data_IF_516760761437
#
_entry.id   IF_516760761437
#
_cell.length_a   1.000
_cell.length_b   1.000
_cell.length_c   1.000
_cell.angle_alpha   90.00
_cell.angle_beta   90.00
_cell.angle_gamma   90.00
#
_symmetry.space_group_name_H-M   'P 1'
#
loop_
_entity.id
_entity.type
_entity.pdbx_description
1 polymer ?
#
# COMPACT_ATOMS: atom_id res chain seq x y z
N UNK A 1 -21.12 36.45 16.36
CA UNK A 1 -20.03 35.71 15.54
C UNK A 1 -20.43 34.63 14.79
N UNK A 2 -20.08 34.84 13.56
CA UNK A 2 -20.64 33.75 12.57
C UNK A 2 -19.18 32.81 12.47
N UNK A 3 -20.02 31.49 12.76
CA UNK A 3 -19.09 30.46 13.30
C UNK A 3 -18.52 29.53 11.87
N UNK A 4 -16.76 30.30 12.05
CA UNK A 4 -15.92 29.95 10.86
C UNK A 4 -16.26 27.96 10.58
N UNK A 5 -16.89 27.90 9.63
CA UNK A 5 -16.44 25.88 8.61
C UNK A 5 -15.25 26.11 8.58
N UNK A 6 -14.83 24.45 8.98
CA UNK A 6 -13.40 24.22 8.67
C UNK A 6 -13.92 23.17 7.25
N UNK A 7 -13.18 23.43 6.40
CA UNK A 7 -13.54 22.37 5.59
C UNK A 7 -12.10 21.64 4.98
N UNK A 8 -11.68 20.51 5.04
CA UNK A 8 -10.46 19.51 4.44
C UNK A 8 -10.85 19.35 2.99
N UNK A 9 -9.59 19.37 2.68
CA UNK A 9 -9.46 19.05 1.22
C UNK A 9 -8.37 17.77 1.42
N UNK A 10 -8.01 17.42 1.81
CA UNK A 10 -7.18 15.96 1.71
C UNK A 10 -7.66 15.08 1.05
N UNK A 11 -6.81 14.41 0.27
CA UNK A 11 -7.42 13.46 -0.99
C UNK A 11 -6.47 12.20 -0.22
N UNK A 12 -6.83 10.81 -0.60
CA UNK A 12 -5.44 9.65 -0.04
C UNK A 12 -4.79 9.66 -1.50
N UNK A 13 -3.41 8.57 -1.20
CA UNK A 13 -2.02 8.63 -2.39
C UNK A 13 -2.99 7.77 -2.94
N UNK A 14 -3.12 8.06 -4.18
CA UNK A 14 -3.27 6.47 -5.49
C UNK A 14 -2.28 7.69 -6.39
N UNK A 15 -1.99 6.64 -7.80
CA UNK A 15 -1.47 6.72 -8.83
C UNK A 15 -2.34 6.97 -9.90
N UNK A 16 -3.47 6.84 -9.98
CA UNK A 16 -4.86 7.64 -11.22
C UNK A 16 -4.76 9.17 -11.16
N UNK A 17 -5.08 9.45 -10.01
CA UNK A 17 -4.89 11.03 -9.71
C UNK A 17 -4.02 11.72 -10.22
N UNK A 18 -4.17 12.89 -10.63
CA UNK A 18 -3.15 13.77 -11.01
C UNK A 18 -3.02 14.77 -9.68
N UNK A 19 -2.37 14.64 -8.61
CA UNK A 19 -2.37 15.98 -7.12
C UNK A 19 -1.88 16.61 -7.52
N UNK A 20 -0.36 16.52 -8.36
CA UNK A 20 0.35 17.24 -7.94
C UNK A 20 1.65 17.67 -9.50
N UNK A 21 2.27 18.17 -9.78
CA UNK A 21 3.33 18.14 -11.11
C UNK A 21 4.07 17.26 -11.21
N UNK A 22 4.39 16.50 -12.28
CA UNK A 22 5.54 15.17 -12.45
C UNK A 22 6.24 14.65 -11.86
N UNK A 23 6.74 15.74 -11.24
CA UNK A 23 7.94 15.42 -10.47
C UNK A 23 7.80 15.28 -8.95
N UNK A 24 6.61 15.87 -8.39
CA UNK A 24 6.11 15.76 -7.29
C UNK A 24 5.12 14.72 -6.82
N UNK A 25 4.63 14.13 -8.05
CA UNK A 25 3.58 13.00 -7.63
C UNK A 25 4.00 11.83 -6.81
N UNK A 26 3.06 11.32 -5.97
CA UNK A 26 3.57 10.06 -5.45
C UNK A 26 3.23 9.34 -6.09
N UNK A 27 4.35 7.69 -6.15
CA UNK A 27 4.00 6.62 -6.71
C UNK A 27 4.14 5.80 -6.01
N UNK A 28 2.79 4.71 -5.75
CA UNK A 28 2.44 3.45 -5.04
C UNK A 28 2.81 2.58 -5.96
N UNK A 29 3.93 1.70 -5.52
CA UNK A 29 4.42 0.27 -5.85
C UNK A 29 3.56 -0.78 -5.22
N UNK A 30 2.67 -1.46 -5.63
CA UNK A 30 1.85 -2.45 -4.96
C UNK A 30 2.12 -3.92 -5.17
N UNK A 31 2.29 -4.10 -4.17
CA UNK A 31 2.88 -5.95 -4.29
C UNK A 31 1.51 -6.70 -3.25
N UNK A 32 1.10 -7.78 -4.13
CA UNK A 32 0.29 -8.64 -3.92
C UNK A 32 0.74 -9.02 -2.61
N UNK A 33 -0.49 -9.94 -2.35
CA UNK A 33 -0.11 -11.46 -1.01
C UNK A 33 0.16 -12.14 -1.58
N UNK A 34 0.06 -12.41 -3.12
CA UNK A 34 0.60 -14.12 -3.50
C UNK A 34 2.56 -13.33 -3.77
N UNK A 35 2.75 -12.35 -4.03
CA UNK A 35 4.07 -11.77 -4.48
C UNK A 35 4.69 -11.93 -3.06
N UNK A 36 4.28 -11.87 -2.04
CA UNK A 36 5.30 -11.64 -0.89
C UNK A 36 5.36 -13.04 -0.23
N UNK A 37 4.46 -14.42 -0.46
CA UNK A 37 4.31 -15.42 0.03
C UNK A 37 5.60 -16.15 0.43
N UNK A 38 6.64 -15.84 -0.76
CA UNK A 38 8.01 -16.54 -0.84
C UNK A 38 9.12 -15.76 0.24
N UNK A 39 8.88 -14.59 0.46
CA UNK A 39 9.40 -14.23 1.33
C UNK A 39 8.91 -14.27 2.45
N UNK A 40 8.11 -14.39 2.91
CA UNK A 40 7.35 -14.64 4.14
C UNK A 40 7.51 -16.04 4.78
N UNK A 41 7.86 -17.53 3.73
CA UNK A 41 7.79 -18.33 3.72
C UNK A 41 9.72 -18.26 4.44
N UNK A 42 9.93 -17.83 3.54
CA UNK A 42 12.15 -17.79 3.68
C UNK A 42 12.38 -17.45 4.91
N UNK A 43 11.49 -16.46 5.95
CA UNK A 43 11.21 -15.76 7.58
C UNK A 43 10.82 -16.85 8.46
N UNK A 44 10.13 -17.97 8.03
CA UNK A 44 10.15 -18.70 8.49
C UNK A 44 10.40 -20.35 8.49
N UNK A 45 11.43 -21.05 9.00
CA UNK A 45 11.68 -22.46 8.65
C UNK A 45 10.94 -23.40 9.49
N UNK A 46 10.80 -24.28 7.95
CA UNK A 46 9.50 -25.33 8.12
C UNK A 46 8.37 -24.64 8.05
N UNK A 47 7.91 -23.82 7.94
CA UNK A 47 6.40 -23.08 7.25
C UNK A 47 6.64 -23.43 5.62
N UNK A 48 5.39 -24.05 5.05
CA UNK A 48 4.57 -24.31 3.55
C UNK A 48 3.98 -23.15 3.39
N UNK A 49 4.04 -22.76 1.99
CA UNK A 49 3.09 -21.89 1.43
C UNK A 49 1.61 -22.44 1.96
N UNK A 50 0.99 -23.67 2.00
CA UNK A 50 0.18 -24.23 2.51
C UNK A 50 -0.24 -24.30 3.82
N UNK A 51 0.24 -23.65 4.57
CA UNK A 51 0.20 -23.58 6.19
C UNK A 51 -0.64 -22.20 5.95
N UNK A 52 -0.41 -20.99 5.20
CA UNK A 52 -1.34 -19.59 4.83
C UNK A 52 -2.46 -19.72 4.57
N UNK A 53 -3.65 -19.19 5.41
CA UNK A 53 -4.77 -19.00 4.62
C UNK A 53 -4.61 -18.61 2.93
N UNK A 54 -5.65 -19.27 2.35
CA UNK A 54 -5.22 -18.85 0.82
C UNK A 54 -4.22 -19.41 -0.03
N UNK A 55 -3.22 -19.73 0.51
CA UNK A 55 -1.69 -19.36 0.64
C UNK A 55 -1.37 -18.00 -0.07
N UNK A 56 -1.60 -16.95 1.13
CA UNK A 56 -1.07 -15.52 1.19
C UNK A 56 -0.19 -15.34 2.14
N UNK A 57 0.36 -14.06 2.02
CA UNK A 57 0.84 -13.32 2.63
C UNK A 57 0.56 -11.62 2.96
N UNK A 58 1.25 -10.67 3.42
CA UNK A 58 0.59 -9.61 3.23
C UNK A 58 1.07 -8.74 2.06
N UNK A 59 0.05 -8.40 1.70
CA UNK A 59 0.52 -7.14 0.63
C UNK A 59 1.04 -6.05 0.95
N UNK A 60 1.90 -5.23 0.48
CA UNK A 60 2.67 -4.27 0.29
C UNK A 60 2.33 -2.80 -0.38
N UNK A 61 2.63 -2.20 0.49
CA UNK A 61 2.50 -0.58 -0.83
C UNK A 61 3.57 0.06 -0.30
N UNK A 62 4.62 0.51 -1.63
CA UNK A 62 6.06 1.16 -1.68
C UNK A 62 5.56 2.45 -1.90
N UNK A 63 6.14 3.16 -1.15
CA UNK A 63 5.38 4.97 -1.33
C UNK A 63 7.11 5.64 -1.34
N UNK A 64 6.73 6.35 -3.03
CA UNK A 64 7.58 7.22 -2.50
C UNK A 64 7.41 8.33 -3.04
N UNK A 65 7.75 9.53 -2.55
CA UNK A 65 7.18 11.25 -2.37
C UNK A 65 8.23 11.85 -2.97
#
# INVERSE_FOLDING_TARGET
MSTRKIIDLSIYLENDVISDPEPYRPKIDYISHKDTLEDLVHFFPGMEPSDMPDEEAWAIERVNL
#
